data_IF_136965472238
#
_entry.id   IF_136965472238
#
_cell.length_a   1.000
_cell.length_b   1.000
_cell.length_c   1.000
_cell.angle_alpha   90.00
_cell.angle_beta   90.00
_cell.angle_gamma   90.00
#
_symmetry.space_group_name_H-M   'P 1'
#
loop_
_entity.id
_entity.type
_entity.pdbx_description
1 polymer ?
#
# COMPACT_ATOMS: atom_id res chain seq x y z
N UNK A 1 -3.86 -15.74 22.24
CA UNK A 1 -4.74 -14.50 21.77
C UNK A 1 -3.78 -13.74 20.62
N UNK A 2 -4.43 -13.09 19.80
CA UNK A 2 -3.78 -11.92 18.39
C UNK A 2 -3.71 -10.46 19.67
N UNK A 3 -2.65 -10.14 19.63
CA UNK A 3 -2.37 -8.87 20.51
C UNK A 3 -2.93 -8.09 19.47
N UNK A 4 -4.26 -7.01 19.16
CA UNK A 4 -4.50 -6.07 18.71
C UNK A 4 -3.33 -4.53 18.90
N UNK A 5 -3.09 -4.08 18.01
CA UNK A 5 -2.16 -2.94 18.04
C UNK A 5 -3.35 -1.56 18.41
N UNK A 6 -2.72 -0.86 18.84
CA UNK A 6 -3.86 0.81 19.14
C UNK A 6 -3.00 1.13 17.63
N UNK A 7 -3.89 2.38 17.73
CA UNK A 7 -3.82 3.56 16.20
C UNK A 7 -2.48 3.79 16.57
N UNK A 8 -1.86 4.42 17.98
CA UNK A 8 -0.85 4.55 17.55
C UNK A 8 0.42 3.83 17.72
N UNK A 9 0.12 2.85 18.08
CA UNK A 9 1.40 1.62 18.13
C UNK A 9 1.34 1.48 16.77
N UNK A 10 0.18 1.17 15.85
CA UNK A 10 0.54 1.14 14.12
C UNK A 10 1.47 2.06 13.52
N UNK A 11 1.04 3.46 14.27
CA UNK A 11 1.69 4.45 13.35
C UNK A 11 3.10 4.48 13.59
N UNK A 12 3.65 3.95 15.27
CA UNK A 12 4.88 3.74 15.77
C UNK A 12 5.66 2.66 14.27
N UNK A 13 4.74 1.16 14.30
CA UNK A 13 5.67 0.10 13.74
C UNK A 13 5.37 0.83 12.65
N UNK A 14 5.00 1.39 11.71
CA UNK A 14 5.19 2.12 10.28
C UNK A 14 6.36 3.09 9.94
N UNK A 15 6.88 3.88 11.27
CA UNK A 15 7.63 4.94 11.01
C UNK A 15 8.72 4.26 11.68
N UNK A 16 9.01 3.44 12.25
CA UNK A 16 10.30 2.53 12.79
C UNK A 16 10.27 1.76 11.45
N UNK A 17 9.55 1.22 10.94
CA UNK A 17 9.96 0.53 9.52
C UNK A 17 10.19 1.03 8.72
N UNK A 18 9.41 2.04 8.71
CA UNK A 18 10.03 3.40 7.26
C UNK A 18 11.44 3.99 7.50
N UNK A 19 11.59 3.62 8.31
CA UNK A 19 13.38 4.35 9.44
C UNK A 19 14.39 3.04 9.14
N UNK A 20 13.80 1.85 8.85
CA UNK A 20 14.87 1.04 8.66
C UNK A 20 14.80 -0.16 9.92
N UNK A 21 14.45 0.02 11.13
CA UNK A 21 14.29 -0.90 11.80
C UNK A 21 14.22 -2.08 11.66
N UNK A 22 14.33 -3.47 11.82
CA UNK A 22 14.16 -4.64 11.56
C UNK A 22 12.97 -5.00 12.25
N UNK A 23 12.15 -5.92 11.87
CA UNK A 23 10.86 -6.48 12.78
C UNK A 23 11.36 -6.55 14.19
N UNK A 24 12.51 -7.86 14.82
CA UNK A 24 12.85 -7.71 16.49
C UNK A 24 13.08 -7.00 17.03
N UNK A 25 13.90 -5.69 16.41
CA UNK A 25 13.49 -4.80 17.48
C UNK A 25 12.77 -4.00 17.36
N UNK A 26 11.60 -3.64 16.66
CA UNK A 26 10.23 -2.81 16.58
C UNK A 26 9.34 -3.68 17.73
N UNK A 27 9.52 -4.89 17.63
CA UNK A 27 9.25 -6.10 18.30
C UNK A 27 9.41 -6.03 19.98
N UNK A 28 10.77 -5.68 20.49
CA UNK A 28 11.14 -5.60 21.12
C UNK A 28 10.76 -3.80 22.19
N UNK A 29 10.95 -2.80 21.07
CA UNK A 29 10.68 -1.48 21.77
C UNK A 29 8.87 -1.49 22.18
N UNK A 30 8.05 -2.35 21.29
CA UNK A 30 6.55 -2.21 21.42
C UNK A 30 6.52 -3.67 22.55
N UNK A 31 7.02 -4.49 23.11
CA UNK A 31 6.68 -5.95 24.31
C UNK A 31 5.84 -6.41 23.40
N UNK A 32 6.27 -6.96 21.86
CA UNK A 32 5.55 -7.69 20.61
C UNK A 32 6.38 -9.02 20.05
N UNK A 33 5.68 -9.87 19.69
CA UNK A 33 6.35 -10.50 18.94
C UNK A 33 6.84 -10.27 16.99
N UNK A 34 8.20 -10.40 17.21
CA UNK A 34 8.08 -10.30 15.87
C UNK A 34 7.27 -10.60 14.44
N UNK A 35 6.92 -12.00 14.95
CA UNK A 35 5.64 -12.11 13.66
C UNK A 35 4.29 -11.48 14.14
N UNK A 36 3.87 -10.53 14.87
CA UNK A 36 2.96 -9.98 15.19
C UNK A 36 3.32 -8.70 13.99
N UNK A 37 4.61 -8.37 14.15
CA UNK A 37 4.44 -6.59 13.48
C UNK A 37 4.88 -7.29 11.89
N UNK A 38 5.53 -8.18 11.50
CA UNK A 38 5.36 -8.82 9.94
C UNK A 38 4.05 -8.90 9.69
N UNK A 39 3.22 -9.49 10.34
CA UNK A 39 1.59 -9.87 9.56
C UNK A 39 1.00 -8.39 10.20
N UNK A 40 0.97 -7.51 10.60
CA UNK A 40 0.29 -6.37 10.45
C UNK A 40 1.10 -5.39 9.49
N UNK A 41 2.26 -5.64 8.95
CA UNK A 41 3.25 -4.46 7.74
C UNK A 41 2.23 -4.95 6.24
N UNK A 42 2.37 -6.64 6.51
CA UNK A 42 2.09 -7.02 5.34
C UNK A 42 0.57 -6.97 4.69
N UNK A 43 -0.55 -6.78 5.05
CA UNK A 43 -1.65 -6.67 4.56
C UNK A 43 -1.90 -5.56 3.93
N UNK A 44 -0.43 -4.53 3.97
CA UNK A 44 -0.57 -3.14 3.70
C UNK A 44 0.78 -3.29 2.55
N UNK A 45 1.56 -4.31 2.38
CA UNK A 45 2.64 -4.60 1.96
C UNK A 45 4.14 -3.84 2.20
N UNK A 46 4.21 -3.22 3.72
CA UNK A 46 5.18 -2.30 4.70
C UNK A 46 4.79 -0.75 4.07
N UNK A 47 3.42 -0.32 3.45
CA UNK A 47 3.24 0.63 2.90
C UNK A 47 2.33 1.62 3.94
N UNK A 48 2.56 2.96 4.69
CA UNK A 48 2.00 3.21 5.79
C UNK A 48 0.18 3.79 4.69
N UNK A 49 -0.48 2.93 5.12
CA UNK A 49 -1.82 3.91 5.08
C UNK A 49 -2.19 5.11 5.51
N UNK A 50 -2.53 6.30 4.29
CA UNK A 50 -2.93 7.48 4.60
C UNK A 50 -3.93 7.51 5.93
N UNK A 51 -3.84 8.54 6.76
CA UNK A 51 -4.84 8.67 7.91
C UNK A 51 -6.26 9.67 7.51
N UNK A 52 -7.04 8.94 7.42
CA UNK A 52 -8.17 9.18 7.02
C UNK A 52 -8.83 10.46 7.95
N UNK A 53 -8.81 11.87 7.87
CA UNK A 53 -9.17 13.28 8.41
C UNK A 53 -10.80 13.04 7.79
N UNK A 54 -11.82 13.26 8.64
CA UNK A 54 -13.03 14.23 8.43
C UNK A 54 -13.19 15.53 7.96
N UNK A 55 -13.19 15.97 7.07
CA UNK A 55 -13.59 17.55 7.19
C UNK A 55 -14.63 17.79 7.78
N UNK A 56 -13.85 19.43 8.55
CA UNK A 56 -14.55 20.31 9.35
C UNK A 56 -15.80 20.73 9.14
N UNK A 57 -16.35 20.65 8.30
CA UNK A 57 -17.82 20.59 7.50
C UNK A 57 -18.39 19.60 7.97
N UNK A 58 -18.06 18.83 8.23
CA UNK A 58 -18.99 17.07 8.57
C UNK A 58 -19.02 17.08 10.18
N UNK A 59 -20.85 17.18 10.42
CA UNK A 59 -20.84 16.41 11.80
C UNK A 59 -20.22 15.15 12.51
N UNK A 60 -20.03 15.54 13.43
CA UNK A 60 -19.08 14.69 14.40
C UNK A 60 -20.33 13.45 14.83
N UNK A 61 -19.73 12.95 15.90
CA UNK A 61 -20.61 12.04 16.94
C UNK A 61 -21.09 12.56 17.82
N UNK A 62 -20.64 13.94 18.33
CA UNK A 62 -21.46 14.38 19.67
C UNK A 62 -22.26 15.55 19.03
N UNK A 63 -22.33 15.79 17.88
CA UNK A 63 -23.23 16.69 17.17
C UNK A 63 -24.59 16.30 16.56
N UNK A 64 -24.19 14.22 16.29
CA UNK A 64 -25.71 13.39 15.87
C UNK A 64 -26.12 13.21 16.97
N UNK A 65 -25.62 12.90 18.17
CA UNK A 65 -26.05 13.13 19.62
C UNK A 65 -27.17 14.03 19.89
N UNK A 66 -26.70 14.73 19.72
CA UNK A 66 -26.90 16.31 19.97
C UNK A 66 -28.50 16.21 18.96
N UNK A 67 -28.07 15.54 17.62
CA UNK A 67 -29.58 16.08 16.83
C UNK A 67 -30.50 14.78 17.54
N UNK A 68 -29.88 13.54 18.02
CA UNK A 68 -31.13 12.33 18.24
C UNK A 68 -31.92 12.90 19.74
N UNK A 69 -30.96 13.54 20.74
CA UNK A 69 -31.32 13.87 21.59
C UNK A 69 -32.49 14.90 21.47
N UNK A 70 -32.14 15.98 20.73
CA UNK A 70 -33.05 17.37 19.79
C UNK A 70 -34.16 16.57 19.76
N UNK A 71 -34.07 15.72 18.47
CA UNK A 71 -35.24 15.02 17.91
C UNK A 71 -36.41 14.46 18.96
N UNK A 72 -35.54 13.71 19.96
CA UNK A 72 -36.26 12.97 21.12
C UNK A 72 -37.10 13.73 22.01
N UNK A 73 -36.41 14.98 21.98
CA UNK A 73 -36.74 16.20 23.28
C UNK A 73 -38.44 16.89 22.11
N UNK A 74 -38.55 16.25 20.53
CA UNK A 74 -39.63 16.85 19.72
C UNK A 74 -39.15 18.71 19.27
N UNK A 75 -38.15 18.94 19.76
CA UNK A 75 -37.44 19.80 19.21
C UNK A 75 -37.61 19.84 17.69
N UNK A 76 -37.78 21.48 17.06
CA UNK A 76 -37.61 21.54 15.30
C UNK A 76 -36.73 21.27 14.91
N UNK A 77 -36.54 21.16 13.70
CA UNK A 77 -34.93 21.23 12.65
C UNK A 77 -34.59 22.10 12.65
N UNK A 78 -35.04 23.26 13.01
CA UNK A 78 -34.29 25.19 12.74
C UNK A 78 -33.94 24.95 14.40
N UNK A 79 -34.57 24.61 15.29
CA UNK A 79 -33.71 24.90 16.85
C UNK A 79 -32.59 23.81 17.02
N UNK A 80 -32.91 22.67 16.51
CA UNK A 80 -31.61 22.18 17.11
C UNK A 80 -30.39 22.49 16.01
N UNK A 81 -30.40 23.22 14.93
CA UNK A 81 -29.67 23.40 14.12
C UNK A 81 -29.13 24.80 14.31
N UNK A 82 -29.56 26.07 15.13
CA UNK A 82 -29.06 26.74 15.84
C UNK A 82 -28.49 26.64 16.87
N UNK A 83 -28.94 25.60 17.99
CA UNK A 83 -28.22 24.87 18.77
C UNK A 83 -26.52 24.56 18.30
N UNK A 84 -26.55 23.63 17.35
CA UNK A 84 -25.54 23.36 16.88
C UNK A 84 -24.48 24.46 16.22
N UNK A 85 -24.99 25.33 15.59
CA UNK A 85 -24.54 26.28 14.61
C UNK A 85 -24.34 25.60 13.84
N UNK A 86 -25.45 25.08 12.61
CA UNK A 86 -25.32 24.38 11.54
C UNK A 86 -26.29 24.94 11.00
N UNK A 87 -25.93 25.06 9.84
CA UNK A 87 -27.08 25.08 8.51
C UNK A 87 -28.54 24.37 8.66
N UNK A 88 -29.78 24.53 8.89
CA UNK A 88 -30.75 23.64 9.24
C UNK A 88 -31.00 22.58 7.92
N UNK A 89 -30.89 22.83 6.85
CA UNK A 89 -30.53 22.09 5.40
C UNK A 89 -29.53 21.00 5.94
N UNK A 90 -28.52 20.94 6.93
CA UNK A 90 -27.99 19.91 7.08
C UNK A 90 -27.89 19.09 8.02
N UNK A 91 -28.95 19.18 9.01
CA UNK A 91 -29.72 18.70 9.84
C UNK A 91 -30.86 17.90 9.50
N UNK A 92 -31.53 18.55 8.60
CA UNK A 92 -33.00 17.97 7.76
C UNK A 92 -32.33 16.79 6.76
N UNK A 93 -31.44 17.07 6.10
CA UNK A 93 -30.77 15.96 5.10
C UNK A 93 -30.03 14.91 5.99
N UNK A 94 -29.55 15.28 7.60
CA UNK A 94 -28.78 14.00 7.79
C UNK A 94 -29.76 13.19 8.22
N UNK A 95 -30.97 13.58 8.88
CA UNK A 95 -32.04 13.27 9.73
C UNK A 95 -32.71 11.87 8.56
N UNK A 96 -32.93 12.73 7.39
CA UNK A 96 -34.15 12.38 6.05
C UNK A 96 -33.04 10.63 5.60
N UNK A 97 -31.68 10.95 5.47
CA UNK A 97 -30.86 9.98 5.08
C UNK A 97 -30.07 8.66 6.15
N UNK A 98 -30.84 8.99 7.42
CA UNK A 98 -30.50 8.06 8.57
C UNK A 98 -31.86 8.06 9.33
N UNK A 99 -33.12 7.14 8.44
CA UNK A 99 -34.46 6.51 8.56
C UNK A 99 -35.19 7.57 9.27
N UNK A 100 -35.05 8.91 9.01
CA UNK A 100 -35.86 9.65 9.40
C UNK A 100 -36.38 10.40 11.03
N UNK A 101 -37.05 11.36 11.26
CA UNK A 101 -37.34 11.93 12.60
C UNK A 101 -37.33 10.94 13.86
N UNK A 102 -38.32 9.78 13.22
CA UNK A 102 -38.90 9.11 14.31
C UNK A 102 -38.03 7.28 14.57
N UNK A 103 -37.00 7.19 14.03
CA UNK A 103 -35.98 5.99 14.08
C UNK A 103 -34.32 6.88 14.14
N UNK A 104 -34.34 7.52 14.16
CA UNK A 104 -32.99 8.64 14.28
C UNK A 104 -31.95 7.77 15.12
N UNK A 105 -30.63 7.14 14.73
CA UNK A 105 -29.90 6.64 15.84
C UNK A 105 -28.33 7.16 15.17
N UNK A 106 -27.69 8.14 15.94
CA UNK A 106 -26.62 8.91 16.21
C UNK A 106 -25.24 7.87 15.71
N UNK A 107 -24.95 6.76 16.61
CA UNK A 107 -23.84 5.85 16.39
C UNK A 107 -24.36 5.15 14.89
N UNK A 108 -25.00 5.25 14.57
CA UNK A 108 -25.55 4.28 12.86
C UNK A 108 -25.25 5.26 12.31
N UNK A 109 -25.75 6.51 12.37
CA UNK A 109 -25.73 7.34 11.11
C UNK A 109 -24.42 7.76 10.90
N UNK A 110 -23.15 7.71 11.99
CA UNK A 110 -22.10 7.96 12.45
C UNK A 110 -21.12 6.71 11.81
N UNK A 111 -21.51 5.09 11.98
CA UNK A 111 -20.76 4.41 11.33
C UNK A 111 -21.07 4.45 9.41
N UNK A 112 -22.10 4.92 9.83
CA UNK A 112 -22.57 4.62 7.93
C UNK A 112 -21.81 5.88 7.41
N UNK A 113 -21.34 6.82 7.31
CA UNK A 113 -20.48 8.17 7.14
C UNK A 113 -19.28 7.33 7.30
N UNK A 114 -18.63 6.92 8.26
CA UNK A 114 -17.26 6.20 8.50
C UNK A 114 -17.07 5.22 7.68
N UNK A 115 -18.15 3.94 6.96
CA UNK A 115 -17.60 3.56 6.02
C UNK A 115 -17.99 4.16 4.70
N UNK A 116 -19.17 5.11 4.23
CA UNK A 116 -18.84 5.88 2.95
C UNK A 116 -17.78 6.53 3.07
N UNK A 117 -17.29 7.48 4.10
CA UNK A 117 -15.64 8.01 3.73
C UNK A 117 -14.31 6.73 3.54
N UNK A 118 -15.22 5.35 3.28
CA UNK A 118 -13.92 4.58 2.94
C UNK A 118 -13.18 4.96 1.61
N UNK A 119 -14.88 5.41 0.80
CA UNK A 119 -14.42 5.68 -1.42
C UNK A 119 -13.38 4.74 -1.23
N UNK A 120 -14.01 3.25 -0.99
CA UNK A 120 -12.72 2.13 -2.30
C UNK A 120 -13.26 2.55 -3.71
N UNK A 121 -11.55 3.32 -4.43
CA UNK A 121 -11.36 3.43 -5.68
C UNK A 121 -11.01 2.07 -6.68
N UNK A 122 -12.16 1.62 -7.27
CA UNK A 122 -11.87 0.17 -7.91
C UNK A 122 -10.57 0.22 -8.55
N UNK A 123 -9.84 -0.78 -8.52
CA UNK A 123 -8.37 -1.02 -9.04
C UNK A 123 -8.64 -1.01 -10.52
N UNK A 124 -7.65 -0.50 -11.21
CA UNK A 124 -7.38 -0.17 -12.69
C UNK A 124 -7.09 -1.72 -13.36
N UNK A 125 -6.01 -2.76 -12.86
CA UNK A 125 -6.12 -3.78 -13.75
C UNK A 125 -7.17 -4.72 -13.15
N UNK A 126 -8.45 -4.60 -11.83
CA UNK A 126 -8.97 -5.54 -11.74
C UNK A 126 -10.40 -5.31 -12.82
N UNK A 127 -10.59 -3.69 -13.58
CA UNK A 127 -11.39 -3.10 -14.59
C UNK A 127 -11.26 -3.53 -15.88
N UNK A 128 -9.98 -3.49 -15.99
CA UNK A 128 -9.01 -3.76 -17.55
C UNK A 128 -8.08 -5.32 -17.48
N UNK A 129 -8.77 -6.01 -17.68
CA UNK A 129 -8.31 -7.64 -17.80
C UNK A 129 -7.43 -7.38 -18.82
N UNK A 130 -7.40 -6.66 -20.33
CA UNK A 130 -6.19 -6.69 -21.39
C UNK A 130 -5.07 -6.68 -20.39
N UNK A 131 -5.28 -5.33 -19.69
CA UNK A 131 -3.88 -4.34 -19.55
C UNK A 131 -3.63 -5.03 -18.33
N UNK A 132 -4.15 -6.33 -17.65
CA UNK A 132 -3.31 -7.09 -16.17
C UNK A 132 -3.11 -7.64 -16.90
N UNK A 133 -3.39 -8.80 -18.33
CA UNK A 133 -3.13 -9.65 -18.92
C UNK A 133 -1.18 -9.48 -19.08
N UNK A 134 -0.99 -8.00 -19.88
CA UNK A 134 0.39 -7.55 -20.84
C UNK A 134 1.30 -7.43 -19.27
N UNK A 135 0.34 -6.99 -18.26
CA UNK A 135 1.49 -6.45 -17.59
C UNK A 135 1.99 -8.01 -16.30
N UNK A 136 0.76 -8.71 -16.56
CA UNK A 136 1.75 -10.49 -15.96
C UNK A 136 2.47 -10.53 -16.74
N UNK A 137 2.35 -10.99 -17.81
CA UNK A 137 3.26 -11.43 -19.06
C UNK A 137 4.83 -11.15 -18.85
N UNK A 138 4.55 -9.04 -18.71
CA UNK A 138 5.75 -8.69 -18.95
C UNK A 138 6.84 -8.85 -17.75
N UNK A 139 5.78 -8.66 -16.64
CA UNK A 139 6.66 -9.12 -15.29
C UNK A 139 7.08 -10.71 -14.95
N UNK A 140 6.46 -11.74 -15.81
CA UNK A 140 6.82 -13.11 -16.07
C UNK A 140 8.39 -12.99 -16.59
N UNK A 141 8.42 -12.03 -17.64
CA UNK A 141 9.75 -11.82 -18.56
C UNK A 141 10.64 -11.04 -17.57
N UNK A 142 10.62 -10.68 -16.05
CA UNK A 142 11.54 -10.29 -15.58
C UNK A 142 11.57 -8.84 -15.68
N UNK A 143 10.48 -7.56 -16.38
CA UNK A 143 10.46 -6.44 -16.39
C UNK A 143 10.09 -6.11 -15.47
N UNK A 144 10.93 -4.55 -15.04
CA UNK A 144 10.46 -3.70 -13.62
C UNK A 144 9.26 -3.08 -13.98
N UNK A 145 8.60 -2.72 -13.16
CA UNK A 145 7.27 -1.92 -13.19
C UNK A 145 7.83 -0.61 -14.34
N UNK A 146 8.82 0.03 -13.93
CA UNK A 146 9.16 1.51 -14.71
C UNK A 146 9.03 0.89 -16.46
N UNK A 147 10.11 0.03 -16.07
CA UNK A 147 10.00 -1.22 -17.74
C UNK A 147 8.45 -1.35 -18.54
N UNK A 148 7.69 -2.16 -18.28
CA UNK A 148 6.47 -2.19 -18.26
C UNK A 148 5.65 -0.82 -18.72
N UNK A 149 5.96 -0.01 -17.90
CA UNK A 149 4.34 1.42 -17.96
C UNK A 149 5.46 2.01 -19.61
N UNK A 150 6.84 2.46 -19.08
CA UNK A 150 7.76 3.01 -20.55
C UNK A 150 7.11 1.97 -22.10
N UNK A 151 7.24 1.02 -21.52
CA UNK A 151 7.02 0.55 -23.19
C UNK A 151 5.49 0.17 -23.42
N UNK A 152 4.30 0.31 -22.62
CA UNK A 152 3.18 0.51 -22.43
C UNK A 152 2.78 2.02 -23.42
N UNK A 153 3.54 3.23 -23.08
CA UNK A 153 3.52 4.28 -23.37
C UNK A 153 4.27 4.68 -25.19
N UNK A 154 5.17 3.62 -25.05
CA UNK A 154 6.18 3.74 -26.58
C UNK A 154 5.09 2.79 -27.59
N UNK A 155 4.43 1.79 -27.38
CA UNK A 155 4.43 0.59 -28.01
C UNK A 155 2.46 0.51 -28.45
N UNK A 156 1.74 1.38 -27.51
CA UNK A 156 0.43 1.73 -27.64
C UNK A 156 0.26 2.66 -27.35
N UNK A 157 0.93 3.83 -28.14
CA UNK A 157 0.37 5.22 -27.76
C UNK A 157 -1.18 6.10 -27.86
N UNK A 158 -1.82 5.48 -28.79
CA UNK A 158 -3.38 5.53 -29.15
C UNK A 158 -4.03 4.80 -28.02
N UNK A 159 -3.81 3.81 -27.44
CA UNK A 159 -4.73 3.18 -26.87
C UNK A 159 -4.64 3.89 -25.36
N UNK A 160 -5.23 4.50 -24.81
CA UNK A 160 -5.17 5.57 -23.66
C UNK A 160 -5.81 4.34 -22.48
N UNK A 161 -6.43 3.66 -22.88
CA UNK A 161 -6.79 2.77 -21.79
C UNK A 161 -5.67 1.63 -21.17
N UNK A 162 -4.63 1.66 -21.59
CA UNK A 162 -3.67 0.76 -21.05
C UNK A 162 -1.93 1.79 -20.40
N UNK A 163 -3.02 3.15 -20.46
CA UNK A 163 -1.88 3.79 -19.78
C UNK A 163 -1.91 3.39 -18.29
N UNK A 164 -0.79 2.73 -17.22
CA UNK A 164 -0.54 2.81 -16.26
C UNK A 164 1.03 3.62 -15.56
N UNK A 165 0.90 3.86 -14.66
CA UNK A 165 1.70 4.63 -13.83
C UNK A 165 2.92 2.78 -13.25
N UNK A 166 3.90 3.59 -12.80
CA UNK A 166 4.75 2.08 -11.87
C UNK A 166 4.34 2.03 -10.55
N UNK A 167 3.74 3.10 -10.08
CA UNK A 167 3.15 3.34 -8.93
C UNK A 167 2.03 2.63 -8.66
N UNK A 168 1.13 2.33 -9.79
CA UNK A 168 -0.08 1.04 -9.36
C UNK A 168 0.14 0.21 -9.78
N UNK A 169 0.91 -0.65 -10.76
CA UNK A 169 2.04 -1.75 -10.72
C UNK A 169 2.06 -2.51 -8.97
N UNK A 170 2.95 -1.29 -8.70
CA UNK A 170 3.98 -1.60 -7.01
C UNK A 170 3.04 -1.70 -6.29
N UNK A 171 2.13 -1.10 -6.06
CA UNK A 171 0.66 -1.16 -5.10
C UNK A 171 0.12 -2.14 -5.32
N UNK A 172 -0.68 -2.53 -6.76
CA UNK A 172 -1.02 -4.16 -6.43
C UNK A 172 -0.14 -5.40 -6.39
N UNK A 173 0.86 -5.27 -6.20
CA UNK A 173 2.14 -6.38 -5.84
C UNK A 173 1.87 -6.37 -4.40
N UNK A 174 1.87 -4.70 -3.69
CA UNK A 174 2.24 -4.66 -2.66
C UNK A 174 1.09 -4.58 -2.09
N UNK A 175 -0.18 -4.19 -2.21
CA UNK A 175 -1.31 -4.24 -1.16
C UNK A 175 -2.34 -4.95 -1.64
N UNK A 176 -2.27 -6.36 -0.54
CA UNK A 176 -2.71 -7.34 -0.81
C UNK A 176 -3.99 -7.65 -0.39
N UNK A 177 -5.10 -6.76 -0.18
CA UNK A 177 -5.92 -6.31 -0.59
C UNK A 177 -7.10 -5.95 -1.81
N UNK A 178 -5.81 -6.02 -2.84
CA UNK A 178 -6.13 -5.99 -4.36
C UNK A 178 -5.64 -7.14 -5.07
N UNK A 179 -6.66 -8.17 -5.36
CA UNK A 179 -6.68 -9.51 -5.75
C UNK A 179 -6.24 -9.03 -7.32
N UNK A 180 -6.28 -8.08 -8.04
CA UNK A 180 -5.84 -7.56 -9.20
C UNK A 180 -4.48 -8.68 -9.81
N UNK A 181 -3.04 -8.84 -8.69
CA UNK A 181 -1.99 -9.27 -9.00
C UNK A 181 -2.07 -10.58 -8.13
N UNK A 182 -1.49 -11.90 -8.32
CA UNK A 182 -1.03 -12.91 -7.03
C UNK A 182 0.12 -11.59 -6.16
N UNK A 183 0.10 -11.75 -4.56
CA UNK A 183 1.58 -11.50 -3.83
C UNK A 183 2.84 -12.20 -4.09
N UNK A 184 2.58 -13.47 -4.68
CA UNK A 184 3.97 -13.78 -5.40
C UNK A 184 3.82 -13.23 -6.57
N UNK A 185 3.72 -12.73 -7.28
CA UNK A 185 4.51 -12.06 -8.64
C UNK A 185 5.31 -10.76 -8.36
N UNK A 186 5.77 -10.66 -6.58
CA UNK A 186 7.04 -9.86 -6.02
C UNK A 186 8.02 -10.69 -6.17
N UNK A 187 8.01 -12.20 -6.75
CA UNK A 187 9.28 -12.71 -7.13
C UNK A 187 10.00 -12.28 -8.75
N UNK A 188 9.00 -12.04 -9.11
CA UNK A 188 9.42 -11.51 -10.65
C UNK A 188 10.54 -9.97 -10.65
N UNK A 189 10.21 -9.38 -9.39
CA UNK A 189 11.21 -8.01 -9.03
C UNK A 189 12.84 -8.50 -9.22
N UNK A 190 13.40 -7.41 -9.33
CA UNK A 190 14.75 -7.49 -9.17
C UNK A 190 15.29 -8.18 -7.96
N UNK A 191 14.53 -7.23 -6.68
CA UNK A 191 14.99 -7.69 -4.78
C UNK A 191 13.76 -8.13 -4.42
N UNK A 192 12.58 -8.62 -5.06
CA UNK A 192 11.59 -9.94 -4.38
C UNK A 192 11.12 -9.61 -3.33
N UNK A 193 11.46 -8.72 -2.37
CA UNK A 193 10.87 -8.03 -1.16
C UNK A 193 9.46 -8.38 -0.93
N UNK A 194 8.88 -9.24 -0.25
CA UNK A 194 7.64 -9.55 0.22
C UNK A 194 6.95 -8.30 0.90
N UNK A 195 7.64 -7.02 1.55
CA UNK A 195 7.45 -6.40 1.79
C UNK A 195 8.13 -5.03 1.18
N UNK A 196 7.47 -3.94 0.65
CA UNK A 196 8.50 -2.60 0.40
C UNK A 196 9.28 -1.94 1.78
N UNK A 197 10.24 -1.78 1.33
CA UNK A 197 11.50 -1.40 2.31
C UNK A 197 11.96 0.39 1.89
N UNK A 198 11.68 1.16 3.19
CA UNK A 198 12.41 2.52 2.72
C UNK A 198 13.23 2.35 2.58
N UNK A 199 13.86 4.07 1.93
CA UNK A 199 14.79 4.06 1.65
C UNK A 199 15.88 3.82 2.25
N UNK A 200 15.90 4.46 3.33
CA UNK A 200 16.66 3.96 4.56
C UNK A 200 16.98 2.85 5.29
N UNK A 201 16.26 2.00 4.84
CA UNK A 201 16.25 0.92 5.30
C UNK A 201 17.30 -0.35 5.11
N UNK A 202 18.40 -0.77 5.44
CA UNK A 202 19.92 -1.20 5.53
C UNK A 202 19.89 -2.40 6.05
N UNK A 203 20.04 -3.24 5.73
CA UNK A 203 20.38 -4.45 6.25
C UNK A 203 21.87 -4.65 7.43
N UNK A 204 22.60 -3.11 7.26
CA UNK A 204 23.71 -2.82 8.50
C UNK A 204 23.51 -2.61 9.54
N UNK A 205 22.76 -3.16 10.31
CA UNK A 205 22.66 -4.15 12.02
C UNK A 205 23.68 -4.71 12.39
N UNK A 206 23.50 -5.17 13.99
CA UNK A 206 24.11 -6.28 14.36
C UNK A 206 23.70 -7.64 13.79
N UNK A 207 22.75 -7.70 12.62
CA UNK A 207 22.68 -9.19 12.26
C UNK A 207 23.56 -9.63 10.83
N UNK A 208 24.79 -9.79 11.83
CA UNK A 208 25.11 -11.01 10.86
C UNK A 208 25.89 -10.33 9.31
N UNK A 209 27.06 -9.73 9.32
CA UNK A 209 28.00 -10.23 8.59
C UNK A 209 28.16 -11.27 8.22
N UNK A 210 27.39 -12.10 6.97
CA UNK A 210 27.80 -13.40 7.11
C UNK A 210 28.78 -13.80 7.62
N UNK A 211 28.10 -15.18 8.66
CA UNK A 211 29.74 -15.49 9.13
C UNK A 211 29.81 -16.91 8.74
N UNK A 212 30.73 -16.29 7.24
CA UNK A 212 31.07 -17.57 6.33
C UNK A 212 32.14 -18.54 7.36
N UNK A 213 31.03 -19.64 7.82
CA UNK A 213 32.19 -20.47 8.95
C UNK A 213 33.41 -20.76 7.96
N UNK A 214 34.32 -20.45 8.45
CA UNK A 214 35.72 -20.59 8.05
C UNK A 214 36.54 -19.40 6.56
N UNK A 215 35.67 -18.48 6.69
CA UNK A 215 35.74 -17.40 5.98
C UNK A 215 37.02 -16.89 6.09
N UNK A 216 37.75 -17.12 4.82
CA UNK A 216 39.35 -16.18 5.17
C UNK A 216 38.82 -14.46 5.14
N UNK A 217 39.43 -14.02 5.66
CA UNK A 217 38.71 -12.01 5.78
C UNK A 217 39.77 -11.66 4.50
N UNK A 218 39.47 -10.62 4.24
CA UNK A 218 40.05 -10.01 2.43
C UNK A 218 41.37 -9.58 3.02
N UNK A 219 42.12 -9.27 4.36
CA UNK A 219 43.45 -9.33 4.77
C UNK A 219 43.99 -10.57 5.14
N UNK A 220 43.41 -11.22 5.10
CA UNK A 220 44.15 -12.83 4.99
C UNK A 220 44.09 -13.46 3.81
N UNK A 221 43.77 -12.64 2.48
CA UNK A 221 44.02 -13.68 1.17
C UNK A 221 45.25 -13.80 0.83
N UNK A 222 45.72 -14.70 0.32
CA UNK A 222 47.08 -14.54 -0.47
C UNK A 222 47.19 -13.56 -2.02
N UNK A 223 48.34 -13.28 -1.70
CA UNK A 223 48.67 -11.88 -2.76
C UNK A 223 48.43 -12.46 -4.23
N UNK A 224 48.71 -13.57 -4.58
CA UNK A 224 48.37 -14.53 -5.64
C UNK A 224 47.23 -14.11 -6.38
N UNK A 225 46.52 -14.30 -5.60
CA UNK A 225 44.59 -13.96 -6.15
C UNK A 225 44.65 -12.92 -6.61
N UNK A 226 44.95 -11.35 -6.15
CA UNK A 226 45.15 -10.32 -7.00
C UNK A 226 45.65 -10.37 -8.04
N UNK A 227 46.15 -11.01 -8.79
CA UNK A 227 46.94 -11.34 -9.65
C UNK A 227 46.49 -12.44 -10.86
N UNK A 228 45.14 -12.85 -10.24
CA UNK A 228 44.56 -14.03 -11.35
C UNK A 228 43.54 -12.66 -12.15
N UNK A 229 44.20 -12.15 -13.47
CA UNK A 229 43.75 -11.69 -14.43
C UNK A 229 41.88 -12.19 -14.67
N UNK A 230 41.23 -11.81 -14.51
CA UNK A 230 39.60 -11.32 -14.40
C UNK A 230 39.70 -12.26 -15.98
N UNK A 231 39.18 -13.47 -16.02
CA UNK A 231 38.70 -14.13 -17.55
C UNK A 231 37.63 -13.42 -17.75
N UNK A 232 37.46 -12.20 -18.13
CA UNK A 232 36.32 -11.47 -18.74
C UNK A 232 35.49 -12.81 -19.77
N UNK A 233 34.68 -13.41 -19.32
CA UNK A 233 33.79 -14.19 -19.97
C UNK A 233 32.77 -13.26 -20.97
N UNK A 234 33.24 -13.20 -21.99
CA UNK A 234 32.45 -12.43 -23.15
C UNK A 234 31.28 -13.33 -23.57
N UNK A 235 30.05 -13.06 -22.56
CA UNK A 235 29.19 -13.67 -22.44
C UNK A 235 28.57 -12.89 -24.55
N UNK A 236 28.78 -13.87 -25.00
CA UNK A 236 28.21 -13.32 -26.67
C UNK A 236 26.65 -13.79 -26.25
N UNK A 237 26.08 -12.19 -25.98
CA UNK A 237 24.29 -12.33 -26.90
C UNK A 237 24.76 -12.97 -28.08
N UNK A 238 23.67 -13.85 -28.37
CA UNK A 238 23.20 -14.07 -29.20
C UNK A 238 22.54 -12.74 -30.09
N UNK A 239 22.96 -12.19 -31.08
CA UNK A 239 22.10 -11.34 -31.69
C UNK A 239 21.03 -12.05 -32.49
N UNK A 240 19.55 -12.17 -31.79
CA UNK A 240 18.58 -12.61 -32.23
C UNK A 240 18.00 -11.51 -33.79
N UNK A 241 18.73 -12.57 -35.01
CA UNK A 241 18.47 -11.50 -36.27
C UNK A 241 16.53 -11.16 -36.29
N UNK A 242 16.65 -9.69 -35.49
CA UNK A 242 15.46 -9.33 -37.13
C UNK A 242 15.72 -9.12 -38.25
N UNK A 243 14.50 -10.33 -38.67
CA UNK A 243 14.22 -10.90 -40.15
C UNK A 243 13.45 -9.99 -40.05
N UNK A 244 13.20 -8.65 -40.43
CA UNK A 244 12.07 -7.68 -40.90
C UNK A 244 12.54 -7.67 -42.53
N UNK A 245 12.08 -8.49 -43.04
CA UNK A 245 12.05 -7.98 -44.47
C UNK A 245 10.86 -8.00 -45.03
N UNK A 246 10.94 -6.73 -45.59
CA UNK A 246 9.53 -6.37 -46.29
C UNK A 246 9.16 -6.75 -48.05
N UNK A 247 8.27 -6.79 -48.09
CA UNK A 247 7.60 -7.82 -49.23
C UNK A 247 6.29 -8.53 -49.10
N UNK A 248 5.24 -8.19 -48.95
CA UNK A 248 3.98 -8.12 -49.94
C UNK A 248 3.11 -7.09 -49.25
#
# INVERSE_FOLDING_TARGET
>A
MRRTFTAEEKASVFELWKNGTGFSEIANILGSKPGTIFTMLRDTGGIKPHERKRAVAHLTLSEREEIRAGLSAKMSIRAIATALNRSPSTISREVQRNRGRRYYKAVDANNRANRMAKRPKPCLLDQNLPLRKLVLEKLEMKWSPEQISGWLRRTKPRQKTLRISPETIYKTLYFRSREALHHLNIQHLRRSHSLRHGRRHTRKGERGTINIVNGTPIHERSRNIDNERHYSVRAEFPQRDLLFRTAI
#
